data_IF_146620799262
#
_entry.id   IF_146620799262
#
_cell.length_a   1.000
_cell.length_b   1.000
_cell.length_c   1.000
_cell.angle_alpha   90.00
_cell.angle_beta   90.00
_cell.angle_gamma   90.00
#
_symmetry.space_group_name_H-M   'P 1'
#
loop_
_entity.id
_entity.type
_entity.pdbx_description
1 polymer ?
#
# COMPACT_ATOMS: atom_id res chain seq x y z
N UNK A 1 7.63 21.06 82.40
CA UNK A 1 8.22 20.68 80.66
C UNK A 1 6.90 20.64 79.69
N UNK A 2 7.38 22.20 78.89
CA UNK A 2 6.80 22.14 77.59
C UNK A 2 8.10 22.72 77.33
N UNK A 3 8.51 22.15 76.18
CA UNK A 3 9.24 22.53 74.77
C UNK A 3 8.42 23.73 73.90
N UNK A 4 8.56 24.85 73.95
CA UNK A 4 7.77 25.53 73.13
C UNK A 4 8.87 25.33 71.70
N UNK A 5 7.93 24.80 70.52
CA UNK A 5 8.01 24.37 69.33
C UNK A 5 8.13 25.60 68.28
N UNK A 6 9.22 26.50 68.35
CA UNK A 6 9.14 27.66 67.29
C UNK A 6 8.74 26.94 66.27
N UNK A 7 7.35 27.78 65.85
CA UNK A 7 7.10 27.67 64.25
C UNK A 7 8.30 28.41 63.59
N UNK A 8 8.90 27.74 62.92
CA UNK A 8 9.34 28.45 61.89
C UNK A 8 8.72 28.88 60.81
N UNK A 9 8.47 30.16 60.97
CA UNK A 9 7.64 30.82 59.61
C UNK A 9 8.99 30.90 58.48
N UNK A 10 8.40 30.53 57.13
CA UNK A 10 8.78 30.63 56.33
C UNK A 10 9.14 32.07 55.66
N UNK A 11 10.57 32.34 55.38
CA UNK A 11 11.00 33.73 54.83
C UNK A 11 10.24 34.23 52.82
N UNK A 12 9.82 34.84 52.67
CA UNK A 12 9.50 35.08 51.49
C UNK A 12 10.45 35.16 50.23
N UNK A 13 12.01 34.89 51.00
CA UNK A 13 12.60 34.62 49.78
C UNK A 13 12.74 32.80 49.43
N UNK A 14 12.63 32.25 50.92
CA UNK A 14 12.43 30.64 50.80
C UNK A 14 11.20 30.27 50.19
N UNK A 15 9.52 30.91 49.98
CA UNK A 15 8.62 30.87 49.23
C UNK A 15 9.36 31.13 47.57
N UNK A 16 9.95 32.08 47.76
CA UNK A 16 10.38 32.53 46.33
C UNK A 16 11.52 31.78 45.69
N UNK A 17 12.38 31.56 46.21
CA UNK A 17 13.21 30.34 45.86
C UNK A 17 12.75 28.41 45.21
N UNK A 18 11.91 28.22 45.91
CA UNK A 18 10.74 27.31 46.35
C UNK A 18 9.87 26.94 44.95
N UNK A 19 9.50 28.47 44.75
CA UNK A 19 8.29 28.62 43.47
C UNK A 19 9.37 28.51 41.79
N UNK A 20 10.43 29.21 42.16
CA UNK A 20 11.61 28.80 41.34
C UNK A 20 12.00 28.11 40.38
N UNK A 21 12.65 27.35 41.81
CA UNK A 21 13.13 25.98 41.41
C UNK A 21 11.81 24.76 41.45
N UNK A 22 10.34 24.79 41.59
CA UNK A 22 9.37 24.20 41.37
C UNK A 22 9.07 24.27 39.64
N UNK A 23 9.02 25.89 38.77
CA UNK A 23 9.15 26.24 37.85
C UNK A 23 9.83 25.66 36.64
N UNK A 24 11.23 25.46 37.49
CA UNK A 24 12.34 24.82 36.27
C UNK A 24 11.92 23.35 36.10
N UNK A 25 11.15 22.49 37.44
CA UNK A 25 11.59 21.51 37.65
C UNK A 25 10.17 21.27 36.93
N UNK A 26 9.41 21.41 36.56
CA UNK A 26 7.65 21.48 35.68
C UNK A 26 8.62 21.71 34.57
N UNK A 27 9.01 22.56 34.04
CA UNK A 27 9.47 22.75 32.62
C UNK A 27 10.52 21.30 31.97
N UNK A 28 11.40 20.97 32.97
CA UNK A 28 11.85 19.96 32.63
C UNK A 28 10.78 18.64 32.42
N UNK A 29 10.50 18.15 33.41
CA UNK A 29 8.74 17.06 33.14
C UNK A 29 8.31 17.61 31.81
N UNK A 30 7.80 18.88 31.90
CA UNK A 30 6.96 18.70 30.79
C UNK A 30 7.60 18.51 28.99
N UNK A 31 8.64 18.75 28.83
CA UNK A 31 10.02 19.13 27.94
C UNK A 31 10.20 17.70 27.73
N UNK A 32 10.17 17.10 29.10
CA UNK A 32 10.67 14.60 29.00
C UNK A 32 9.11 14.06 28.70
N UNK A 33 8.30 14.74 29.29
CA UNK A 33 6.61 14.46 28.75
C UNK A 33 6.66 14.33 27.30
N UNK A 34 6.98 15.75 26.89
CA UNK A 34 6.30 16.06 25.18
C UNK A 34 7.42 15.37 24.27
N UNK A 35 8.56 15.22 25.13
CA UNK A 35 9.79 14.00 24.15
C UNK A 35 8.97 12.38 24.19
N UNK A 36 8.69 12.60 25.31
CA UNK A 36 8.70 10.55 25.69
C UNK A 36 7.07 10.57 24.55
N UNK A 37 5.96 11.63 24.26
CA UNK A 37 4.99 11.57 23.30
C UNK A 37 5.53 11.38 21.91
N UNK A 38 6.27 12.24 21.66
CA UNK A 38 6.75 12.34 20.60
C UNK A 38 7.56 11.33 19.62
N UNK A 39 8.29 10.72 20.40
CA UNK A 39 8.92 9.18 20.50
C UNK A 39 7.62 7.90 20.10
N UNK A 40 6.82 8.07 20.82
CA UNK A 40 6.04 6.75 21.58
C UNK A 40 5.14 7.13 19.97
N UNK A 41 4.73 8.23 19.22
CA UNK A 41 3.72 8.37 18.40
C UNK A 41 4.55 8.33 17.36
N UNK A 42 5.76 8.18 16.76
CA UNK A 42 6.89 7.72 15.59
C UNK A 42 6.91 6.55 15.72
N UNK A 43 7.44 6.22 17.08
CA UNK A 43 7.49 4.60 16.60
C UNK A 43 6.42 3.89 16.53
N UNK A 44 4.98 4.05 16.95
CA UNK A 44 3.85 3.66 16.46
C UNK A 44 3.59 3.84 15.00
N UNK A 45 3.56 4.87 14.69
CA UNK A 45 3.30 5.18 13.30
C UNK A 45 4.84 4.30 12.31
N UNK A 46 5.66 3.78 13.07
CA UNK A 46 6.66 3.10 12.30
C UNK A 46 6.88 1.56 12.40
N UNK A 47 5.91 1.51 13.40
CA UNK A 47 5.39 0.01 13.54
C UNK A 47 4.72 0.03 12.19
N UNK A 48 3.41 0.56 12.78
CA UNK A 48 2.04 0.38 11.51
C UNK A 48 2.45 0.22 10.18
N UNK A 49 3.66 1.30 9.37
CA UNK A 49 4.15 1.46 8.58
C UNK A 49 5.29 0.26 7.90
N UNK A 50 5.41 -0.68 8.73
CA UNK A 50 6.26 -1.87 8.90
C UNK A 50 5.05 -3.05 8.44
N UNK A 51 4.47 -2.98 9.33
CA UNK A 51 3.00 -3.72 9.08
C UNK A 51 2.35 -3.74 7.94
N UNK A 52 1.55 -2.75 7.33
CA UNK A 52 1.25 -2.78 6.10
C UNK A 52 2.07 -2.81 4.86
N UNK A 53 3.40 -2.52 5.08
CA UNK A 53 4.44 -2.67 3.87
C UNK A 53 4.93 -4.73 3.77
N UNK A 54 4.49 -4.85 5.44
CA UNK A 54 4.41 -6.59 5.08
C UNK A 54 3.57 -7.19 4.47
N UNK A 55 2.70 -7.22 4.74
CA UNK A 55 1.22 -7.37 4.32
C UNK A 55 0.76 -6.72 2.60
N UNK A 56 1.25 -6.11 2.28
CA UNK A 56 1.00 -5.35 0.78
C UNK A 56 2.44 -6.24 0.19
N UNK A 57 3.45 -6.54 0.46
CA UNK A 57 4.47 -7.30 -0.16
C UNK A 57 4.00 -9.07 -0.34
N UNK A 58 3.60 -9.12 1.15
CA UNK A 58 3.07 -10.73 0.69
C UNK A 58 2.45 -11.13 0.19
N UNK A 59 1.14 -10.00 0.49
CA UNK A 59 0.26 -10.38 -0.27
C UNK A 59 0.01 -10.37 -2.29
N UNK A 60 0.96 -8.96 -2.43
CA UNK A 60 0.69 -8.63 -3.53
C UNK A 60 2.35 -9.55 -4.32
N UNK A 61 2.93 -10.23 -3.60
CA UNK A 61 4.19 -11.23 -3.86
C UNK A 61 3.67 -12.44 -4.46
N UNK A 62 2.67 -13.13 -3.44
CA UNK A 62 1.87 -14.37 -3.87
C UNK A 62 1.24 -14.64 -5.19
N UNK A 63 0.57 -12.95 -5.05
CA UNK A 63 0.15 -12.84 -6.25
C UNK A 63 0.34 -13.22 -7.20
N UNK A 64 1.95 -12.09 -7.48
CA UNK A 64 2.60 -12.44 -8.82
C UNK A 64 3.22 -13.19 -8.55
N UNK A 65 4.01 -14.35 -7.65
CA UNK A 65 4.21 -15.61 -8.06
C UNK A 65 3.19 -16.63 -8.69
N UNK A 66 2.08 -16.74 -8.08
CA UNK A 66 0.80 -17.40 -9.05
C UNK A 66 0.63 -16.94 -10.38
N UNK A 67 1.04 -15.21 -10.61
CA UNK A 67 0.60 -15.31 -12.22
C UNK A 67 1.14 -15.60 -13.10
N UNK A 68 -0.22 -16.20 -14.51
CA UNK A 68 -0.01 -16.96 -15.67
C UNK A 68 0.82 -15.92 -16.68
N UNK A 69 0.16 -14.68 -16.35
CA UNK A 69 0.15 -13.20 -17.38
C UNK A 69 0.54 -11.89 -16.51
N UNK A 70 0.95 -11.31 -16.78
CA UNK A 70 2.11 -10.21 -15.93
C UNK A 70 1.84 -8.96 -16.98
N UNK A 71 1.18 -8.10 -16.77
CA UNK A 71 1.64 -6.74 -17.38
C UNK A 71 1.58 -5.46 -16.61
N UNK A 72 2.63 -4.37 -16.63
CA UNK A 72 2.83 -3.09 -16.03
C UNK A 72 1.85 -2.03 -17.50
N UNK A 73 1.20 -1.42 -16.91
CA UNK A 73 1.12 -0.29 -17.81
C UNK A 73 1.22 0.92 -16.97
N UNK A 74 1.95 1.97 -18.13
CA UNK A 74 1.60 3.64 -17.30
C UNK A 74 1.03 4.13 -18.35
N UNK A 75 0.50 3.27 -20.13
CA UNK A 75 -0.37 4.38 -20.48
C UNK A 75 -1.42 2.88 -20.97
N UNK A 76 -2.00 3.40 -21.94
CA UNK A 76 -2.94 2.42 -23.48
C UNK A 76 -3.59 1.62 -22.54
N UNK A 77 -4.15 1.38 -21.08
CA UNK A 77 -5.13 0.60 -20.38
C UNK A 77 -5.97 1.18 -19.16
N UNK A 78 -7.31 1.02 -19.26
CA UNK A 78 -7.45 1.88 -18.43
C UNK A 78 -8.67 0.62 -17.78
N UNK A 79 -8.98 0.43 -16.37
CA UNK A 79 -9.76 -0.23 -15.54
C UNK A 79 -11.09 0.65 -15.37
N UNK A 80 -12.24 -0.40 -15.96
CA UNK A 80 -13.51 0.60 -15.51
C UNK A 80 -13.66 1.71 -16.07
N UNK A 81 -13.44 1.42 -17.45
CA UNK A 81 -12.93 2.72 -19.00
C UNK A 81 -14.00 3.53 -18.55
N UNK A 82 -15.34 3.70 -18.00
CA UNK A 82 -16.51 4.88 -17.80
C UNK A 82 -16.29 5.32 -16.83
N UNK A 83 -15.46 5.15 -16.31
CA UNK A 83 -14.98 5.64 -14.64
C UNK A 83 -13.68 6.68 -14.50
N UNK A 84 -13.20 6.55 -15.48
CA UNK A 84 -11.85 7.32 -15.76
C UNK A 84 -10.90 6.78 -15.10
N UNK A 85 -10.68 5.87 -14.62
CA UNK A 85 -9.50 4.99 -14.58
C UNK A 85 -8.36 4.40 -15.28
N UNK A 86 -7.45 5.47 -15.65
CA UNK A 86 -7.03 5.20 -16.58
C UNK A 86 -5.14 4.59 -15.87
N UNK A 87 -4.60 4.22 -17.01
CA UNK A 87 -3.60 4.04 -15.87
C UNK A 87 -2.02 5.12 -16.92
N UNK A 88 -1.48 5.57 -16.07
CA UNK A 88 -0.81 6.51 -16.43
C UNK A 88 0.77 6.49 -15.51
N UNK A 89 1.56 7.44 -16.29
CA UNK A 89 3.15 7.64 -15.27
C UNK A 89 2.75 7.90 -13.79
N UNK A 90 1.39 8.85 -13.71
CA UNK A 90 0.89 9.40 -11.88
C UNK A 90 0.06 8.28 -11.09
N UNK A 91 -0.63 7.12 -12.05
CA UNK A 91 -1.62 6.22 -11.67
C UNK A 91 -1.22 4.95 -12.45
N UNK A 92 0.17 4.23 -12.19
CA UNK A 92 0.52 3.23 -12.86
C UNK A 92 0.05 2.01 -12.59
N UNK A 93 0.00 0.95 -13.28
CA UNK A 93 -0.82 -0.46 -12.64
C UNK A 93 0.03 -1.41 -13.11
N UNK A 94 -0.63 -2.56 -12.69
CA UNK A 94 0.42 -3.96 -12.27
C UNK A 94 -1.21 -4.99 -12.81
N UNK A 95 -1.28 -5.09 -14.08
CA UNK A 95 -2.38 -6.33 -13.96
C UNK A 95 -1.61 -7.43 -14.10
N UNK A 96 -2.61 -8.52 -13.57
CA UNK A 96 -1.89 -10.17 -13.32
C UNK A 96 -3.53 -11.15 -13.62
N UNK A 97 -3.09 -11.99 -14.06
CA UNK A 97 -3.89 -13.26 -14.69
C UNK A 97 -3.71 -14.11 -13.47
N UNK A 98 -4.64 -14.56 -12.73
CA UNK A 98 -4.45 -15.91 -11.94
C UNK A 98 -5.11 -16.88 -11.94
N UNK A 99 -5.21 -18.28 -11.53
CA UNK A 99 -5.97 -18.89 -11.50
C UNK A 99 -6.52 -19.76 -10.43
N UNK A 100 -7.52 -19.36 -10.74
CA UNK A 100 -8.62 -19.94 -9.50
C UNK A 100 -8.73 -21.18 -9.49
N UNK A 101 -8.62 -21.65 -8.44
CA UNK A 101 -9.05 -23.22 -7.81
C UNK A 101 -10.06 -24.14 -7.34
N UNK A 102 -10.60 -25.25 -7.79
CA UNK A 102 -11.86 -25.47 -6.98
C UNK A 102 -11.29 -26.08 -5.47
N UNK A 103 -12.04 -25.75 -4.05
CA UNK A 103 -11.08 -26.66 -3.53
C UNK A 103 -11.73 -27.81 -2.90
N UNK A 104 -12.44 -28.23 -3.56
CA UNK A 104 -12.68 -29.92 -2.96
C UNK A 104 -11.79 -31.05 -4.59
N UNK A 105 -11.65 -30.04 -5.66
CA UNK A 105 -10.89 -30.94 -6.63
C UNK A 105 -9.05 -30.76 -6.89
N UNK A 106 -8.97 -29.29 -6.78
CA UNK A 106 -7.65 -28.55 -6.56
C UNK A 106 -7.38 -28.54 -8.36
N UNK A 107 -8.24 -28.34 -9.18
CA UNK A 107 -8.58 -28.00 -10.56
C UNK A 107 -8.89 -26.54 -10.98
N UNK A 108 -8.11 -26.37 -11.62
CA UNK A 108 -8.75 -24.57 -12.00
C UNK A 108 -9.68 -24.80 -13.13
N UNK A 109 -10.42 -24.01 -12.00
CA UNK A 109 -11.87 -23.29 -12.72
C UNK A 109 -12.19 -22.39 -13.71
N UNK A 110 -11.17 -21.44 -13.61
CA UNK A 110 -10.96 -20.13 -13.71
C UNK A 110 -9.93 -19.74 -13.74
N UNK A 111 -9.51 -18.42 -14.66
CA UNK A 111 -8.50 -17.86 -14.52
C UNK A 111 -9.11 -15.78 -14.23
N UNK A 112 -8.79 -15.53 -13.59
CA UNK A 112 -9.23 -14.45 -12.93
C UNK A 112 -8.27 -12.88 -12.92
N UNK A 113 -8.28 -11.96 -13.47
CA UNK A 113 -7.93 -10.96 -13.39
C UNK A 113 -7.87 -9.81 -12.43
N UNK A 114 -6.71 -9.59 -11.93
CA UNK A 114 -6.12 -8.76 -10.82
C UNK A 114 -5.65 -7.14 -11.52
N UNK A 115 -6.30 -5.95 -11.08
CA UNK A 115 -5.19 -4.80 -11.42
C UNK A 115 -5.06 -4.23 -10.17
N UNK A 116 -3.31 -3.92 -9.84
CA UNK A 116 -3.28 -3.17 -8.90
C UNK A 116 -2.71 -1.86 -9.55
N UNK A 117 -3.66 -0.87 -9.18
CA UNK A 117 -3.81 0.22 -9.69
C UNK A 117 -3.27 1.27 -8.39
N UNK A 118 -2.05 2.28 -8.52
CA UNK A 118 -1.62 3.89 -7.59
C UNK A 118 -2.40 4.65 -8.24
N UNK A 119 -3.51 5.09 -6.97
CA UNK A 119 -4.48 6.14 -7.26
C UNK A 119 -4.14 7.51 -5.76
N UNK A 120 -4.71 8.95 -6.16
CA UNK A 120 -4.39 9.34 -4.89
C UNK A 120 -5.66 8.67 -4.11
N UNK A 121 -5.33 9.29 -2.51
CA UNK A 121 -6.12 8.91 -1.27
C UNK A 121 -7.14 9.76 -1.36
N UNK A 122 -7.46 10.79 -2.26
CA UNK A 122 -8.83 11.49 -2.20
C UNK A 122 -9.90 10.92 -3.32
N UNK A 123 -9.41 9.67 -4.09
CA UNK A 123 -9.75 9.08 -4.95
C UNK A 123 -10.62 8.23 -4.35
N UNK A 124 -10.50 7.66 -3.43
CA UNK A 124 -11.24 7.17 -2.34
C UNK A 124 -12.19 7.09 -1.28
N UNK A 125 -13.07 6.81 -1.26
CA UNK A 125 -14.15 6.91 0.03
C UNK A 125 -14.26 5.87 0.97
N UNK A 126 -14.67 5.15 0.65
CA UNK A 126 -14.17 3.51 1.71
C UNK A 126 -13.14 2.79 2.16
N UNK A 127 -13.12 2.98 3.54
CA UNK A 127 -11.94 1.81 4.24
C UNK A 127 -11.34 2.42 3.94
N UNK A 128 -10.56 3.58 4.69
CA UNK A 128 -10.14 4.44 4.84
C UNK A 128 -10.37 5.24 5.93
N UNK A 129 -9.57 5.66 6.82
CA UNK A 129 -9.32 6.83 8.04
C UNK A 129 -9.56 7.67 7.52
N UNK A 130 -10.18 8.77 7.78
CA UNK A 130 -10.09 10.32 7.40
C UNK A 130 -8.89 10.85 8.23
N UNK A 131 -7.85 11.24 7.04
CA UNK A 131 -6.84 12.27 7.32
C UNK A 131 -6.94 13.21 6.34
N UNK A 132 -6.87 14.77 6.81
CA UNK A 132 -6.88 16.00 5.69
C UNK A 132 -5.43 15.68 4.95
N UNK A 133 -4.29 15.34 5.75
CA UNK A 133 -3.00 16.15 4.89
C UNK A 133 -3.23 14.23 4.62
N UNK A 134 -3.21 13.56 4.45
CA UNK A 134 -3.16 12.24 3.68
C UNK A 134 -3.39 12.05 2.24
N UNK A 135 -5.10 13.07 2.59
CA UNK A 135 -5.78 13.16 1.20
C UNK A 135 -5.18 13.90 -0.10
N UNK A 136 -4.08 14.79 0.23
CA UNK A 136 -3.11 15.54 -0.62
C UNK A 136 -1.60 15.03 -1.00
N UNK A 137 -1.29 14.43 0.07
CA UNK A 137 0.28 13.90 0.19
C UNK A 137 0.01 12.45 0.36
N UNK A 138 -0.23 11.31 -0.25
CA UNK A 138 -0.21 10.39 -0.61
C UNK A 138 -1.03 9.20 -1.69
N UNK A 139 -0.61 8.30 -1.76
CA UNK A 139 -1.03 7.50 -2.32
C UNK A 139 -2.20 6.21 -2.01
N UNK A 140 -2.83 5.46 -2.67
CA UNK A 140 -2.82 4.26 -1.81
C UNK A 140 -2.91 3.34 -3.29
N UNK A 141 -2.81 2.18 -3.02
CA UNK A 141 -2.86 0.64 -3.65
C UNK A 141 -4.36 0.09 -3.89
N UNK A 142 -4.81 0.31 -4.99
CA UNK A 142 -6.29 -0.25 -4.83
C UNK A 142 -5.95 -1.67 -5.83
N UNK A 143 -7.05 -2.71 -5.16
CA UNK A 143 -7.24 -3.72 -6.09
C UNK A 143 -8.50 -3.44 -7.12
N UNK A 144 -8.20 -4.10 -7.97
CA UNK A 144 -9.17 -4.42 -9.22
C UNK A 144 -9.48 -5.46 -9.61
N UNK A 145 -10.30 -6.33 -9.14
CA UNK A 145 -10.41 -7.91 -9.35
C UNK A 145 -12.03 -7.76 -10.43
N UNK A 146 -11.58 -8.84 -11.42
CA UNK A 146 -13.11 -9.03 -12.25
C UNK A 146 -13.92 -9.98 -11.81
N UNK A 147 -15.44 -9.78 -11.57
CA UNK A 147 -16.64 -10.07 -10.92
C UNK A 147 -16.56 -11.78 -11.46
N UNK A 148 -17.46 -12.30 -11.19
CA UNK A 148 -17.67 -13.69 -11.93
C UNK A 148 -18.80 -13.39 -12.68
N UNK A 149 -19.92 -12.27 -13.18
CA UNK A 149 -20.31 -12.29 -13.83
C UNK A 149 -20.21 -10.62 -14.82
N UNK A 150 -20.97 -10.70 -16.43
CA UNK A 150 -21.07 -9.76 -17.27
C UNK A 150 -19.92 -9.76 -18.65
N UNK A 151 -19.68 -8.74 -19.36
CA UNK A 151 -19.40 -9.01 -20.61
C UNK A 151 -18.03 -8.26 -20.70
N UNK A 152 -16.69 -8.09 -20.22
CA UNK A 152 -15.43 -7.82 -20.55
C UNK A 152 -14.45 -7.39 -19.74
N UNK A 153 -13.13 -8.22 -19.46
CA UNK A 153 -12.98 -9.97 -19.78
C UNK A 153 -13.82 -10.27 -18.33
N UNK A 154 -14.22 -11.13 -18.10
CA UNK A 154 -15.41 -11.27 -16.38
C UNK A 154 -14.23 -12.54 -16.04
N UNK A 155 -13.49 -13.55 -16.39
CA UNK A 155 -12.72 -14.37 -16.16
C UNK A 155 -12.34 -15.53 -17.29
N UNK A 156 -11.23 -16.04 -17.50
CA UNK A 156 -11.06 -17.01 -18.61
C UNK A 156 -11.22 -18.19 -18.22
N UNK A 157 -12.71 -18.87 -18.66
CA UNK A 157 -13.16 -20.29 -18.26
C UNK A 157 -12.41 -21.47 -18.95
N UNK A 158 -11.29 -22.29 -18.62
CA UNK A 158 -10.83 -23.06 -19.49
C UNK A 158 -11.84 -24.56 -19.52
N UNK A 159 -11.77 -25.47 -20.78
CA UNK A 159 -12.64 -26.27 -21.04
C UNK A 159 -11.78 -27.51 -20.38
N UNK A 160 -12.80 -28.66 -20.03
CA UNK A 160 -12.07 -30.10 -19.28
C UNK A 160 -10.71 -30.01 -20.25
N UNK A 161 -9.60 -30.25 -19.00
CA UNK A 161 -8.40 -30.37 -20.01
C UNK A 161 -7.17 -29.51 -20.13
N UNK A 162 -7.88 -28.29 -20.58
CA UNK A 162 -7.26 -27.40 -21.09
C UNK A 162 -5.89 -26.83 -19.85
N UNK A 163 -5.45 -26.15 -20.77
CA UNK A 163 -4.36 -25.23 -20.02
C UNK A 163 -4.85 -23.67 -20.20
N UNK A 164 -4.06 -22.81 -19.69
CA UNK A 164 -4.32 -21.49 -19.54
C UNK A 164 -3.51 -20.69 -21.00
N UNK A 165 -2.44 -21.51 -22.10
CA UNK A 165 -2.62 -21.29 -23.24
C UNK A 165 -3.40 -22.00 -24.08
N UNK A 166 -4.02 -23.01 -23.86
CA UNK A 166 -5.10 -23.62 -25.01
C UNK A 166 -6.27 -23.79 -24.38
N UNK A 167 -6.74 -22.48 -23.65
CA UNK A 167 -8.10 -22.12 -23.04
C UNK A 167 -8.67 -21.56 -24.22
N UNK A 168 -9.61 -21.67 -24.64
CA UNK A 168 -10.55 -20.82 -26.23
C UNK A 168 -12.11 -20.73 -25.00
N UNK A 169 -12.20 -20.67 -23.82
CA UNK A 169 -13.38 -19.91 -23.21
C UNK A 169 -13.22 -18.56 -23.54
N UNK A 170 -14.76 -17.66 -22.96
CA UNK A 170 -14.70 -16.45 -22.88
C UNK A 170 -13.81 -16.12 -22.16
N UNK A 171 -13.47 -14.70 -22.85
CA UNK A 171 -12.29 -13.91 -22.05
C UNK A 171 -10.87 -14.71 -22.05
N UNK A 172 -10.83 -15.90 -22.63
CA UNK A 172 -9.23 -16.74 -22.60
C UNK A 172 -8.16 -15.78 -23.69
N UNK A 173 -8.97 -15.27 -24.52
CA UNK A 173 -8.05 -14.62 -25.82
C UNK A 173 -7.30 -13.43 -24.86
N UNK A 174 -8.13 -12.34 -24.36
CA UNK A 174 -8.31 -11.56 -23.65
C UNK A 174 -6.67 -11.45 -22.35
N UNK A 175 -7.55 -12.58 -21.71
CA UNK A 175 -6.30 -12.91 -21.17
C UNK A 175 -5.12 -13.28 -21.36
N UNK A 176 -4.88 -14.35 -22.31
CA UNK A 176 -3.44 -14.70 -22.84
C UNK A 176 -2.78 -13.41 -23.30
N UNK A 177 -3.72 -12.47 -24.31
CA UNK A 177 -3.27 -11.28 -24.90
C UNK A 177 -2.92 -10.12 -24.35
N UNK A 178 -2.90 -10.54 -22.60
CA UNK A 178 -2.71 -9.19 -22.20
C UNK A 178 -2.52 -8.00 -22.58
N UNK A 179 -0.91 -7.99 -22.82
CA UNK A 179 -0.49 -7.29 -23.09
C UNK A 179 -0.88 -5.63 -24.11
N UNK A 180 -1.75 -6.45 -24.88
CA UNK A 180 -2.76 -6.02 -26.28
C UNK A 180 -4.12 -5.45 -25.62
N UNK A 181 -4.00 -5.73 -24.43
CA UNK A 181 -5.91 -5.28 -24.00
C UNK A 181 -5.51 -3.80 -23.60
N UNK A 182 -6.95 -2.95 -24.37
CA UNK A 182 -7.05 -1.64 -23.86
C UNK A 182 -7.37 -1.17 -22.73
N UNK A 183 -8.30 -2.11 -22.59
CA UNK A 183 -9.41 -1.90 -21.02
C UNK A 183 -10.00 -2.78 -20.46
N UNK A 184 -10.49 -2.64 -19.37
CA UNK A 184 -11.68 -3.85 -18.72
C UNK A 184 -12.39 -3.18 -17.82
N UNK A 185 -13.97 -3.80 -17.63
CA UNK A 185 -14.94 -3.22 -17.32
C UNK A 185 -15.83 -3.74 -15.87
N UNK A 186 -16.08 -3.41 -14.99
CA UNK A 186 -17.09 -4.24 -14.17
C UNK A 186 -16.16 -4.89 -13.14
N UNK A 187 -15.05 -4.55 -12.63
CA UNK A 187 -14.25 -4.83 -11.63
C UNK A 187 -14.59 -3.96 -10.27
N UNK A 188 -14.39 -4.92 -9.10
CA UNK A 188 -14.82 -4.59 -7.97
C UNK A 188 -13.44 -3.62 -7.59
N UNK A 189 -13.49 -2.50 -6.79
CA UNK A 189 -12.33 -2.12 -6.39
C UNK A 189 -12.26 -2.67 -4.74
N UNK A 190 -10.91 -2.92 -4.39
CA UNK A 190 -10.32 -2.88 -2.74
C UNK A 190 -9.41 -2.46 -2.58
N UNK A 191 -9.57 -1.61 -1.03
CA UNK A 191 -8.27 -1.00 -0.86
C UNK A 191 -7.24 -2.58 -0.39
N UNK A 192 -6.01 -1.99 -0.54
CA UNK A 192 -4.41 -3.14 -0.34
C UNK A 192 -3.95 -2.24 0.52
N UNK A 193 -3.28 -1.14 0.07
CA UNK A 193 -2.50 -0.57 1.05
C UNK A 193 -3.34 0.98 0.96
N UNK A 194 -2.54 1.81 2.12
CA UNK A 194 -2.81 3.49 2.26
C UNK A 194 -1.65 3.70 2.78
N UNK A 195 -1.43 5.35 2.41
CA UNK A 195 -0.16 6.25 3.37
C UNK A 195 0.80 5.71 1.85
N UNK A 196 0.92 5.41 0.81
CA UNK A 196 1.94 5.29 -0.01
C UNK A 196 2.38 6.44 -0.18
N UNK A 197 3.92 6.94 -0.65
CA UNK A 197 4.44 7.82 -1.49
C UNK A 197 3.46 7.72 -3.30
N UNK A 198 3.29 9.14 -3.16
CA UNK A 198 2.96 9.09 -4.49
C UNK A 198 4.17 8.64 -5.63
N UNK A 199 3.52 7.69 -6.78
CA UNK A 199 4.61 7.56 -7.43
C UNK A 199 5.66 8.55 -8.65
N UNK A 200 5.16 9.66 -8.47
CA UNK A 200 6.23 10.26 -8.66
C UNK A 200 7.18 11.45 -7.85
N UNK A 201 6.89 10.80 -6.59
CA UNK A 201 7.71 11.47 -5.78
C UNK A 201 8.83 10.19 -4.80
N UNK A 202 8.12 8.94 -5.68
CA UNK A 202 9.24 7.74 -5.19
C UNK A 202 10.98 7.88 -5.19
N UNK A 203 11.25 7.85 -4.33
CA UNK A 203 13.13 8.38 -4.00
C UNK A 203 13.87 7.73 -5.76
N UNK A 204 14.76 8.57 -6.45
CA UNK A 204 15.23 7.75 -7.41
C UNK A 204 14.46 7.72 -8.58
N UNK A 205 13.62 8.88 -8.56
CA UNK A 205 11.97 8.59 -9.55
C UNK A 205 11.87 6.89 -10.31
N UNK A 206 11.83 6.12 -9.28
CA UNK A 206 11.81 4.96 -9.81
C UNK A 206 10.37 4.56 -9.27
N UNK A 207 9.88 3.74 -10.40
CA UNK A 207 8.43 3.57 -11.00
C UNK A 207 7.98 2.31 -9.89
N UNK A 208 6.83 2.43 -9.05
CA UNK A 208 6.66 1.69 -8.49
C UNK A 208 6.35 0.00 -8.96
N UNK A 209 5.74 -0.43 -9.94
CA UNK A 209 6.17 -1.50 -10.89
C UNK A 209 6.86 -1.62 -11.85
N UNK A 210 7.50 -2.17 -11.97
CA UNK A 210 8.53 -2.77 -13.45
C UNK A 210 8.27 -4.51 -13.74
N UNK A 211 8.45 -4.70 -15.06
CA UNK A 211 8.60 -6.05 -15.24
C UNK A 211 9.17 -6.28 -16.17
N UNK A 212 10.18 -7.59 -15.72
CA UNK A 212 11.10 -7.72 -16.71
C UNK A 212 10.72 -9.46 -17.61
N UNK A 213 10.95 -9.58 -18.71
CA UNK A 213 10.44 -10.52 -18.80
C UNK A 213 11.15 -11.62 -19.22
N UNK A 214 12.82 -11.12 -19.25
CA UNK A 214 13.85 -11.81 -19.15
C UNK A 214 14.30 -12.36 -17.89
N UNK A 215 13.98 -11.79 -16.78
CA UNK A 215 14.07 -12.97 -15.71
C UNK A 215 12.43 -13.10 -14.73
N UNK A 216 11.32 -12.75 -15.95
CA UNK A 216 10.31 -13.12 -14.94
C UNK A 216 9.80 -12.74 -14.14
N UNK A 217 10.06 -11.36 -13.77
CA UNK A 217 10.03 -10.80 -12.75
C UNK A 217 9.69 -9.67 -12.49
N UNK A 218 8.55 -9.23 -11.84
CA UNK A 218 7.97 -7.69 -10.87
C UNK A 218 8.81 -7.17 -9.97
N UNK A 219 9.28 -6.11 -10.16
CA UNK A 219 10.06 -5.51 -8.98
C UNK A 219 8.50 -4.28 -8.70
N UNK A 220 8.18 -4.79 -7.06
CA UNK A 220 7.54 -3.52 -6.64
C UNK A 220 8.28 -2.73 -5.93
N UNK A 221 7.88 -1.51 -5.99
CA UNK A 221 8.97 -0.68 -5.20
C UNK A 221 7.51 0.58 -4.36
N UNK A 222 7.94 0.79 -3.16
CA UNK A 222 6.97 0.87 -2.32
C UNK A 222 7.67 1.65 -1.14
N UNK A 223 7.00 3.06 -1.17
CA UNK A 223 7.56 4.08 0.36
C UNK A 223 6.27 4.41 1.18
N UNK A 224 6.28 3.81 2.47
CA UNK A 224 5.61 4.61 2.99
C UNK A 224 5.41 6.27 4.06
N UNK A 225 4.43 7.24 3.58
CA UNK A 225 4.76 8.79 4.05
C UNK A 225 3.38 8.77 4.58
N UNK A 226 3.41 8.93 5.89
CA UNK A 226 2.40 9.89 6.99
C UNK A 226 3.34 11.04 8.29
N UNK A 227 2.05 11.60 8.35
CA UNK A 227 2.49 12.89 9.13
C UNK A 227 1.70 12.47 10.58
N UNK A 228 3.14 12.17 11.66
CA UNK A 228 3.15 11.86 12.98
C UNK A 228 3.24 13.17 13.58
N UNK A 229 2.80 13.41 14.63
CA UNK A 229 3.10 14.72 15.28
C UNK A 229 3.71 16.38 14.62
N UNK A 230 2.84 16.68 13.60
CA UNK A 230 3.08 17.30 12.77
C UNK A 230 4.39 17.32 11.32
N UNK A 231 5.23 16.23 11.74
CA UNK A 231 6.18 15.75 11.08
C UNK A 231 5.95 15.19 10.37
N UNK A 232 6.54 14.51 8.72
CA UNK A 232 6.53 14.04 7.56
C UNK A 232 7.42 12.56 7.98
N UNK A 233 6.67 11.62 7.51
CA UNK A 233 7.85 10.46 8.15
C UNK A 233 7.80 9.70 6.85
N UNK A 234 8.81 9.12 6.56
CA UNK A 234 8.59 8.33 5.39
C UNK A 234 9.21 6.39 5.81
N UNK A 235 8.96 5.41 5.38
CA UNK A 235 9.36 4.47 5.59
C UNK A 235 9.47 3.76 4.17
N UNK A 236 10.81 3.08 4.00
CA UNK A 236 11.64 3.88 4.46
C UNK A 236 12.36 5.07 4.43
N UNK A 237 13.46 5.62 5.10
CA UNK A 237 13.77 6.80 5.10
C UNK A 237 13.85 7.97 4.08
N UNK A 238 15.17 6.88 3.44
CA UNK A 238 15.77 7.62 2.19
C UNK A 238 15.82 6.85 1.05
N UNK A 239 14.91 5.73 0.99
CA UNK A 239 15.07 4.59 -0.44
C UNK A 239 13.07 4.51 -0.51
N UNK A 240 13.05 3.85 -1.81
CA UNK A 240 11.43 3.03 -1.60
C UNK A 240 12.63 1.49 -1.76
N UNK A 241 11.77 1.02 -0.49
CA UNK A 241 11.49 -0.22 -0.48
C UNK A 241 11.30 -1.22 -1.68
N UNK A 242 11.98 -2.20 -1.99
CA UNK A 242 11.93 -2.70 -3.45
C UNK A 242 12.10 -4.31 -3.22
N UNK A 243 10.93 -4.82 -3.60
CA UNK A 243 10.51 -6.35 -3.63
C UNK A 243 10.60 -6.54 -4.91
N UNK A 244 11.95 -7.89 -5.40
CA UNK A 244 11.90 -8.40 -6.64
C UNK A 244 10.93 -9.96 -6.51
N UNK A 245 9.95 -9.81 -7.28
CA UNK A 245 9.68 -11.37 -7.33
C UNK A 245 9.19 -12.06 -8.67
N UNK A 246 9.26 -13.11 -8.86
CA UNK A 246 9.32 -14.04 -10.21
C UNK A 246 8.26 -14.62 -10.11
N UNK A 247 7.90 -14.38 -10.69
CA UNK A 247 6.36 -14.56 -11.85
C UNK A 247 6.71 -15.96 -12.24
N UNK A 248 6.09 -17.25 -11.32
CA UNK A 248 6.39 -18.19 -11.44
C UNK A 248 6.04 -19.02 -13.48
N UNK A 249 4.77 -19.41 -12.93
CA UNK A 249 3.88 -19.10 -14.50
C UNK A 249 3.70 -18.21 -15.56
N UNK A 250 4.40 -17.34 -15.32
CA UNK A 250 4.55 -16.37 -16.36
C UNK A 250 5.38 -16.92 -17.88
N UNK A 251 5.27 -16.45 -19.19
CA UNK A 251 5.84 -17.18 -20.53
C UNK A 251 6.77 -16.18 -20.40
N UNK A 252 8.32 -16.46 -20.98
CA UNK A 252 9.12 -15.98 -21.02
C UNK A 252 9.00 -15.75 -22.90
N UNK A 253 8.71 -14.20 -22.86
CA UNK A 253 8.48 -13.62 -24.02
C UNK A 253 10.11 -13.16 -24.37
N UNK A 254 10.37 -13.64 -25.54
CA UNK A 254 11.96 -13.60 -26.25
C UNK A 254 12.01 -12.04 -26.57
#
# INVERSE_FOLDING_TARGET
MRRAARESGLTLIEILLALGIMGVVMVLITNWQTGTLNLTTRTNATARGLTELNDLTGYVGDRVRAAQRVRVATSGFSVNSGSGNACSALSPCLAVVLPETSPTTGAVTKYVLFVYRMEPRSAVTADKTPDDWAETNVQVLREYRSGDSGTTPVNCVPGAGQTFETATGAGCADMQGLAGLASVGGFNPYLVADYLTPSDQLPGSAAPFEWSAATRSVTLRVQFRQQAGGRVTTLPPTQAYALNVQARNAPVVP
#
